data_IF_211616782431
#
_entry.id   IF_211616782431
#
_cell.length_a   1.000
_cell.length_b   1.000
_cell.length_c   1.000
_cell.angle_alpha   90.00
_cell.angle_beta   90.00
_cell.angle_gamma   90.00
#
_symmetry.space_group_name_H-M   'P 1'
#
loop_
_entity.id
_entity.type
_entity.pdbx_description
1 polymer ?
#
# COMPACT_ATOMS: atom_id res chain seq x y z
N UNK A 1 20.11 10.45 -7.44
CA UNK A 1 18.18 10.30 -6.67
C UNK A 1 18.79 11.92 -5.14
N UNK A 2 17.95 12.67 -5.34
CA UNK A 2 18.02 13.74 -4.18
C UNK A 2 17.69 13.64 -2.83
N UNK A 3 18.34 13.40 -1.73
CA UNK A 3 17.69 13.10 -0.64
C UNK A 3 17.71 14.35 -0.07
N UNK A 4 17.11 13.82 1.43
CA UNK A 4 16.74 14.98 2.40
C UNK A 4 17.85 15.77 2.73
N UNK A 5 19.27 15.12 2.96
CA UNK A 5 20.64 15.60 3.59
C UNK A 5 20.96 16.77 2.19
N UNK A 6 20.65 16.36 0.34
CA UNK A 6 21.32 17.41 -0.28
C UNK A 6 20.47 18.77 -0.01
N UNK A 7 19.04 18.59 0.00
CA UNK A 7 17.93 19.56 0.62
C UNK A 7 18.26 20.71 1.72
N UNK A 8 18.92 19.84 2.95
CA UNK A 8 19.47 20.56 3.72
C UNK A 8 20.36 21.09 3.99
N UNK A 9 21.28 20.99 3.20
CA UNK A 9 22.33 21.57 2.54
C UNK A 9 21.93 22.56 2.20
N UNK A 10 21.41 22.54 0.84
CA UNK A 10 20.68 23.55 0.01
C UNK A 10 20.25 24.92 0.62
N UNK A 11 19.71 24.39 1.83
CA UNK A 11 18.29 25.23 2.73
C UNK A 11 19.26 25.97 4.20
N UNK A 12 20.40 25.32 4.01
CA UNK A 12 21.28 25.43 5.28
C UNK A 12 20.56 25.31 6.66
N UNK A 13 19.65 24.15 6.58
CA UNK A 13 19.19 24.02 7.72
C UNK A 13 19.62 22.49 8.32
N UNK A 14 19.15 21.71 9.33
CA UNK A 14 19.40 20.08 10.06
C UNK A 14 18.16 19.42 9.02
N UNK A 15 18.97 18.01 8.65
CA UNK A 15 18.02 17.16 7.90
C UNK A 15 16.62 17.13 8.57
N UNK A 16 16.39 16.87 10.20
CA UNK A 16 14.88 16.80 10.60
C UNK A 16 14.23 18.09 10.22
N UNK A 17 14.61 19.06 9.90
CA UNK A 17 13.80 20.64 9.71
C UNK A 17 13.45 20.19 8.35
N UNK A 18 14.54 19.31 7.61
CA UNK A 18 13.64 19.51 6.48
C UNK A 18 12.44 18.72 6.27
N UNK A 19 13.08 17.38 6.78
CA UNK A 19 11.89 16.29 7.16
C UNK A 19 10.76 16.82 7.99
N UNK A 20 10.80 18.22 8.84
CA UNK A 20 9.38 18.47 9.44
C UNK A 20 8.56 19.15 8.18
N UNK A 21 9.45 19.89 7.85
CA UNK A 21 8.45 21.11 6.78
C UNK A 21 8.04 20.14 5.74
N UNK A 22 8.65 19.13 5.38
CA UNK A 22 7.96 18.34 4.37
C UNK A 22 6.87 17.74 4.22
N UNK A 23 6.61 17.25 5.98
CA UNK A 23 5.48 16.66 6.84
C UNK A 23 4.70 17.80 7.32
N UNK A 24 4.90 18.78 7.31
CA UNK A 24 3.80 20.07 7.61
C UNK A 24 3.67 19.95 9.16
N UNK A 25 4.71 19.30 10.10
CA UNK A 25 4.81 19.56 11.58
C UNK A 25 4.71 21.12 11.70
N UNK A 26 3.99 21.55 13.03
CA UNK A 26 3.34 22.77 13.62
C UNK A 26 4.45 23.49 14.49
N UNK A 27 5.68 22.69 13.95
CA UNK A 27 6.78 23.56 14.91
C UNK A 27 7.92 24.41 14.01
N UNK A 28 7.65 24.12 12.53
CA UNK A 28 8.12 24.69 11.70
C UNK A 28 6.75 25.88 10.82
N UNK A 29 7.70 27.23 11.09
CA UNK A 29 6.42 28.11 10.59
C UNK A 29 6.67 27.79 8.73
N UNK A 30 5.15 28.40 8.32
CA UNK A 30 4.66 28.41 6.84
C UNK A 30 5.55 29.53 6.30
N UNK A 31 6.28 30.30 6.24
CA UNK A 31 7.46 30.86 5.76
C UNK A 31 8.51 29.88 5.07
N UNK A 32 8.90 28.96 6.40
CA UNK A 32 9.97 28.00 6.48
C UNK A 32 9.67 26.81 5.60
N UNK A 33 8.44 26.16 5.60
CA UNK A 33 7.67 25.27 4.98
C UNK A 33 7.74 25.37 3.57
N UNK A 34 7.19 26.35 3.20
CA UNK A 34 7.14 27.12 1.85
C UNK A 34 8.69 26.70 1.08
N UNK A 35 9.76 27.66 1.72
CA UNK A 35 10.66 27.52 1.24
C UNK A 35 11.20 26.57 0.76
N UNK A 36 10.99 25.75 1.64
CA UNK A 36 11.82 24.24 1.91
C UNK A 36 11.41 23.32 0.86
N UNK A 37 9.68 23.57 0.46
CA UNK A 37 8.90 22.62 -0.54
C UNK A 37 9.41 23.18 -1.99
N UNK A 38 9.97 24.68 -1.69
CA UNK A 38 10.06 24.88 -3.24
C UNK A 38 11.45 24.61 -3.75
N UNK A 39 12.37 24.88 -2.86
CA UNK A 39 13.33 23.98 -3.12
C UNK A 39 13.47 22.36 -3.40
N UNK A 40 13.53 21.93 -2.73
CA UNK A 40 12.97 20.85 -2.82
C UNK A 40 12.56 19.76 -4.37
N UNK A 41 11.18 20.82 -4.63
CA UNK A 41 10.62 20.75 -5.97
C UNK A 41 11.54 21.40 -6.92
N UNK A 42 12.44 22.35 -6.68
CA UNK A 42 13.25 22.92 -7.95
C UNK A 42 14.51 21.77 -8.30
N UNK A 43 14.81 20.66 -7.06
CA UNK A 43 15.63 20.12 -6.87
C UNK A 43 15.31 18.47 -7.43
N UNK A 44 14.27 18.66 -7.86
CA UNK A 44 13.63 17.36 -8.35
C UNK A 44 13.48 15.91 -7.28
N UNK A 45 13.38 16.30 -5.73
CA UNK A 45 13.19 15.34 -4.71
C UNK A 45 11.89 14.71 -5.02
N UNK A 46 11.99 13.80 -4.66
CA UNK A 46 10.55 12.61 -4.75
C UNK A 46 10.76 11.72 -3.14
N UNK A 47 9.72 12.10 -2.38
CA UNK A 47 9.45 11.30 -1.32
C UNK A 47 9.64 10.01 -1.52
N UNK A 48 10.56 9.13 -0.46
CA UNK A 48 10.99 7.95 -0.44
C UNK A 48 9.94 6.76 0.28
N UNK A 49 9.00 6.18 -0.68
CA UNK A 49 7.93 5.11 -0.12
C UNK A 49 8.74 4.62 0.79
N UNK A 50 9.91 3.92 1.05
CA UNK A 50 10.39 3.09 2.06
C UNK A 50 10.44 3.69 3.67
N UNK A 51 11.01 5.22 3.42
CA UNK A 51 11.47 5.50 4.11
C UNK A 51 10.29 6.18 5.35
N UNK A 52 9.18 6.52 4.42
CA UNK A 52 8.10 6.69 4.78
C UNK A 52 7.52 5.32 5.64
N UNK A 53 7.42 4.60 5.13
CA UNK A 53 7.13 3.21 5.14
C UNK A 53 7.59 2.78 7.02
N UNK A 54 9.16 2.98 7.05
CA UNK A 54 9.91 2.73 7.82
C UNK A 54 9.12 3.78 9.49
N UNK A 55 9.08 4.85 9.22
CA UNK A 55 8.95 5.84 9.94
C UNK A 55 7.19 5.60 10.32
N UNK A 56 6.10 5.48 9.52
CA UNK A 56 4.95 4.80 9.58
C UNK A 56 4.22 3.62 10.27
N UNK A 57 4.61 2.85 9.93
CA UNK A 57 4.80 1.32 9.99
C UNK A 57 3.47 1.05 8.93
N UNK A 58 3.49 1.18 7.98
CA UNK A 58 2.42 1.06 6.64
C UNK A 58 2.85 1.14 5.17
N UNK A 59 2.69 0.47 4.38
CA UNK A 59 3.16 0.27 3.16
C UNK A 59 2.39 0.91 1.91
N UNK A 60 0.91 1.64 2.91
CA UNK A 60 0.06 2.52 1.49
C UNK A 60 -0.27 0.91 0.50
N UNK A 61 -0.20 0.28 0.86
CA UNK A 61 -0.60 -0.72 -0.66
C UNK A 61 -1.34 -1.64 0.28
N UNK A 62 -2.41 -2.33 -0.42
CA UNK A 62 -3.24 -3.00 -0.51
C UNK A 62 -3.65 -4.52 -1.20
N UNK A 63 -3.30 -5.51 -0.95
CA UNK A 63 -2.97 -6.91 -1.92
C UNK A 63 -4.41 -7.03 -1.99
N UNK A 64 -4.77 -7.29 -3.91
CA UNK A 64 -5.86 -7.60 -4.13
C UNK A 64 -5.82 -9.22 -4.47
N UNK A 65 -6.64 -10.36 -3.52
CA UNK A 65 -6.34 -11.51 -4.04
C UNK A 65 -7.78 -12.02 -4.74
N UNK A 66 -7.69 -12.10 -6.25
CA UNK A 66 -8.72 -12.62 -6.95
C UNK A 66 -8.63 -13.47 -7.63
N UNK A 67 -8.90 -15.37 -8.07
CA UNK A 67 -8.36 -16.22 -8.45
C UNK A 67 -9.51 -16.63 -9.34
N UNK A 68 -9.90 -16.08 -10.18
CA UNK A 68 -10.75 -16.87 -11.27
C UNK A 68 -10.78 -18.16 -11.79
N UNK A 69 -11.56 -19.13 -10.78
CA UNK A 69 -11.52 -20.26 -11.38
C UNK A 69 -12.12 -20.46 -12.88
N UNK A 70 -12.98 -19.44 -13.11
CA UNK A 70 -13.19 -19.85 -14.59
C UNK A 70 -12.33 -19.61 -16.21
N UNK A 71 -11.25 -18.76 -15.31
CA UNK A 71 -10.22 -17.83 -16.31
C UNK A 71 -11.08 -16.90 -17.60
N UNK A 72 -11.90 -15.69 -16.72
CA UNK A 72 -12.40 -15.43 -17.14
C UNK A 72 -12.21 -14.02 -17.53
N UNK A 73 -10.92 -13.38 -16.08
CA UNK A 73 -9.95 -12.99 -15.44
C UNK A 73 -10.82 -11.31 -15.28
N UNK A 74 -10.17 -10.64 -15.32
CA UNK A 74 -10.56 -9.00 -15.33
C UNK A 74 -12.08 -8.47 -15.82
N UNK A 75 -12.19 -9.29 -16.76
CA UNK A 75 -13.18 -8.96 -18.08
C UNK A 75 -14.93 -9.33 -17.10
N UNK A 76 -15.29 -10.26 -16.54
CA UNK A 76 -16.46 -10.38 -15.76
C UNK A 76 -16.86 -8.92 -15.17
N UNK A 77 -18.00 -8.22 -15.87
CA UNK A 77 -18.83 -6.86 -15.88
C UNK A 77 -18.88 -6.44 -14.32
N UNK A 78 -19.26 -7.34 -13.52
CA UNK A 78 -19.59 -7.50 -11.92
C UNK A 78 -18.36 -6.91 -10.93
N UNK A 79 -17.06 -7.41 -11.39
CA UNK A 79 -15.92 -7.56 -10.86
C UNK A 79 -14.95 -6.51 -11.34
N UNK A 80 -15.28 -6.19 -12.55
CA UNK A 80 -14.39 -5.54 -13.19
C UNK A 80 -15.07 -3.80 -12.32
N UNK A 81 -16.47 -3.78 -12.14
CA UNK A 81 -16.85 -2.59 -11.71
C UNK A 81 -16.69 -2.42 -9.99
N UNK A 82 -16.96 -3.48 -9.54
CA UNK A 82 -16.06 -3.56 -8.09
C UNK A 82 -14.93 -3.48 -7.90
N UNK A 83 -14.29 -3.66 -8.69
CA UNK A 83 -12.26 -2.86 -8.88
C UNK A 83 -12.33 -2.32 -9.23
N UNK A 84 -12.49 -1.30 -9.79
CA UNK A 84 -12.25 0.12 -10.31
C UNK A 84 -13.18 1.05 -9.45
N UNK A 85 -14.28 0.90 -8.57
CA UNK A 85 -14.68 1.23 -7.10
C UNK A 85 -13.84 1.56 -6.39
N UNK A 86 -13.35 -0.25 -5.95
CA UNK A 86 -12.25 -0.08 -5.10
C UNK A 86 -10.97 0.50 -4.65
N UNK A 87 -10.58 0.64 -6.52
CA UNK A 87 -9.60 1.22 -7.14
C UNK A 87 -9.48 3.00 -6.41
N UNK A 88 -10.80 3.66 -7.56
CA UNK A 88 -10.76 4.82 -6.83
C UNK A 88 -10.86 5.37 -5.52
N UNK A 89 -11.53 4.37 -4.77
CA UNK A 89 -11.50 4.81 -2.68
C UNK A 89 -10.06 4.42 -2.24
N UNK A 90 -9.22 3.91 -3.15
CA UNK A 90 -7.86 3.44 -2.57
C UNK A 90 -7.25 4.06 -3.04
N UNK A 91 -7.01 5.24 -4.41
CA UNK A 91 -6.23 6.45 -4.55
C UNK A 91 -6.32 7.58 -3.45
N UNK A 92 -8.06 7.94 -3.51
CA UNK A 92 -8.19 8.51 -2.59
C UNK A 92 -7.85 9.17 -1.34
N UNK A 93 -6.90 7.48 -0.87
CA UNK A 93 -6.32 7.86 0.69
C UNK A 93 -4.93 7.23 0.05
N UNK A 94 -4.42 7.59 -1.00
CA UNK A 94 -2.93 7.04 -0.95
C UNK A 94 -2.37 5.88 -1.03
N UNK A 95 -3.16 4.89 -1.41
CA UNK A 95 -3.18 3.81 -1.66
C UNK A 95 -2.61 2.94 -2.55
N UNK A 96 -1.61 2.28 -3.07
CA UNK A 96 -1.64 1.63 -4.39
C UNK A 96 -2.32 0.05 -4.24
N UNK A 97 -2.50 -0.58 -5.53
CA UNK A 97 -3.49 -2.18 -5.07
C UNK A 97 -2.29 -2.70 -6.01
N UNK A 98 -2.39 -4.10 -5.38
CA UNK A 98 -1.29 -4.67 -6.15
C UNK A 98 -2.14 -6.58 -6.08
N UNK A 99 -1.81 -6.92 -6.88
CA UNK A 99 -2.60 -7.97 -7.28
C UNK A 99 -1.60 -9.76 -6.60
N UNK A 100 -2.00 -9.85 -5.42
CA UNK A 100 -1.68 -11.28 -4.64
C UNK A 100 -1.54 -12.45 -5.87
N UNK A 101 -0.16 -12.89 -6.16
CA UNK A 101 0.39 -13.90 -6.90
C UNK A 101 0.81 -15.32 -6.38
N UNK A 102 0.33 -15.93 -6.30
CA UNK A 102 0.90 -16.89 -5.18
C UNK A 102 1.56 -18.50 -6.32
N UNK A 103 1.82 -18.02 -7.79
CA UNK A 103 2.16 -19.25 -8.49
C UNK A 103 4.02 -18.19 -8.83
N UNK A 104 4.94 -18.77 -7.98
CA UNK A 104 5.71 -18.73 -8.55
C UNK A 104 6.73 -19.69 -9.62
N UNK A 105 6.97 -19.26 -10.57
CA UNK A 105 7.75 -19.84 -11.33
C UNK A 105 9.57 -20.38 -10.42
N UNK A 106 9.85 -21.24 -10.51
CA UNK A 106 11.12 -21.38 -10.00
C UNK A 106 11.38 -21.21 -8.25
N UNK A 107 10.54 -21.18 -7.03
CA UNK A 107 11.12 -20.99 -6.05
C UNK A 107 9.38 -21.73 -5.17
N UNK A 108 10.46 -21.71 -3.85
CA UNK A 108 9.38 -21.88 -2.66
C UNK A 108 7.59 -21.26 -3.39
N UNK A 109 6.30 -22.26 -2.95
CA UNK A 109 5.04 -21.69 -3.26
C UNK A 109 4.83 -20.66 -1.57
N UNK A 110 4.77 -19.92 -1.62
CA UNK A 110 4.40 -18.89 -0.32
C UNK A 110 2.71 -19.13 -0.49
N UNK A 111 2.09 -19.37 0.74
CA UNK A 111 0.75 -19.16 0.79
C UNK A 111 0.41 -17.15 1.31
N UNK A 112 -0.75 -17.48 0.95
CA UNK A 112 -1.63 -16.27 0.98
C UNK A 112 -1.07 -15.71 1.97
N UNK A 113 -1.02 -15.55 3.23
CA UNK A 113 -0.46 -15.15 4.09
C UNK A 113 1.20 -14.80 4.40
N UNK A 114 1.78 -15.93 4.02
CA UNK A 114 3.05 -15.35 4.26
C UNK A 114 3.17 -14.50 2.74
N UNK A 115 3.02 -14.43 1.57
CA UNK A 115 2.71 -13.29 0.62
C UNK A 115 2.68 -12.02 1.05
N UNK A 116 1.55 -12.11 1.79
CA UNK A 116 0.60 -10.52 2.29
C UNK A 116 2.02 -10.34 3.55
N UNK A 117 2.62 -10.77 3.85
CA UNK A 117 3.43 -10.67 5.32
C UNK A 117 4.52 -10.33 4.49
N UNK A 118 5.08 -10.81 3.84
CA UNK A 118 6.68 -10.79 2.83
C UNK A 118 6.37 -9.58 1.73
N UNK A 119 4.82 -8.79 0.96
CA UNK A 119 4.91 -7.42 0.56
C UNK A 119 4.52 -6.83 1.88
N UNK A 120 4.61 -7.12 3.09
CA UNK A 120 4.04 -5.53 4.07
C UNK A 120 2.52 -5.10 3.65
N UNK A 121 1.33 -5.65 3.24
CA UNK A 121 0.39 -5.14 2.65
C UNK A 121 -0.60 -4.72 4.10
N UNK A 122 -1.02 -3.35 4.25
CA UNK A 122 -1.47 -2.86 4.93
C UNK A 122 -3.00 -3.43 5.25
N UNK A 123 -3.45 -4.15 4.50
CA UNK A 123 -4.74 -4.93 4.33
C UNK A 123 -5.20 -6.11 3.16
N UNK A 124 -5.90 -6.25 2.78
CA UNK A 124 -6.26 -7.71 2.16
C UNK A 124 -7.76 -7.42 0.84
N UNK A 125 -8.16 -6.84 0.13
CA UNK A 125 -9.46 -7.25 -0.90
C UNK A 125 -9.24 -8.88 -1.49
N UNK A 126 -10.09 -9.74 -1.22
CA UNK A 126 -10.52 -11.30 -1.28
C UNK A 126 -11.91 -10.87 -2.09
N UNK A 127 -11.94 -10.93 -3.49
CA UNK A 127 -12.76 -11.33 -4.27
C UNK A 127 -12.22 -13.07 -5.35
N UNK A 128 -13.63 -12.77 -5.74
CA UNK A 128 -13.52 -14.46 -6.38
C UNK A 128 -12.70 -15.20 -6.42
N UNK A 129 -12.60 -15.97 -5.12
CA UNK A 129 -11.99 -17.06 -5.22
C UNK A 129 -12.59 -18.11 -4.31
N UNK A 130 -12.37 -19.21 -4.40
CA UNK A 130 -12.72 -20.24 -3.23
C UNK A 130 -12.33 -19.86 -1.74
N UNK A 131 -13.61 -19.54 -0.98
CA UNK A 131 -13.64 -19.67 -0.15
C UNK A 131 -13.58 -20.29 0.73
N UNK A 132 -13.68 -21.80 0.66
CA UNK A 132 -13.45 -22.88 0.79
C UNK A 132 -11.99 -23.70 1.22
N UNK A 133 -10.99 -22.71 0.76
CA UNK A 133 -9.60 -23.10 0.35
C UNK A 133 -9.13 -22.63 2.17
N UNK A 134 -7.99 -23.71 2.65
CA UNK A 134 -7.80 -23.07 4.16
C UNK A 134 -6.99 -22.23 4.20
N UNK A 135 -5.91 -21.81 2.68
CA UNK A 135 -5.20 -21.00 2.89
C UNK A 135 -6.33 -19.17 2.65
N UNK A 136 -6.98 -19.46 2.51
CA UNK A 136 -7.77 -18.25 2.38
C UNK A 136 -8.32 -17.97 3.50
N UNK A 137 -8.77 -19.00 4.39
CA UNK A 137 -9.45 -19.19 5.34
C UNK A 137 -8.16 -18.84 6.67
N UNK A 138 -7.16 -19.37 6.30
CA UNK A 138 -6.00 -18.81 7.15
C UNK A 138 -5.65 -16.99 6.94
N UNK A 139 -5.70 -16.96 5.58
CA UNK A 139 -5.40 -15.40 5.38
C UNK A 139 -6.85 -14.21 6.06
N UNK A 140 -7.66 -15.10 5.95
CA UNK A 140 -9.07 -14.29 6.49
C UNK A 140 -9.62 -13.97 8.07
N UNK A 141 -8.61 -15.11 8.98
CA UNK A 141 -8.65 -15.12 9.87
C UNK A 141 -7.28 -14.59 10.96
N UNK A 142 -6.40 -14.15 9.84
CA UNK A 142 -5.08 -13.69 10.47
C UNK A 142 -5.21 -12.11 11.36
N UNK A 143 -4.45 -12.06 11.21
CA UNK A 143 -4.20 -10.27 12.05
C UNK A 143 -4.08 -9.32 11.08
N UNK A 144 -3.98 -9.53 9.38
CA UNK A 144 -3.85 -8.54 8.08
C UNK A 144 -5.33 -8.31 8.84
N UNK A 145 -6.01 -6.96 8.02
CA UNK A 145 -7.15 -6.16 8.04
C UNK A 145 -7.35 -7.24 6.72
N UNK A 146 -8.57 -7.23 6.52
CA UNK A 146 -9.24 -8.68 5.32
C UNK A 146 -10.74 -8.09 5.21
N UNK A 147 -11.00 -7.73 4.19
CA UNK A 147 -12.25 -7.34 3.20
C UNK A 147 -12.82 -8.25 2.17
N UNK A 148 -13.73 -8.82 2.25
CA UNK A 148 -14.68 -9.98 1.44
C UNK A 148 -15.37 -9.25 0.35
N UNK A 149 -15.58 -9.92 -0.82
CA UNK A 149 -16.73 -9.72 -1.93
C UNK A 149 -17.71 -10.26 -1.96
N UNK A 150 -18.76 -10.40 -1.31
CA UNK A 150 -19.68 -12.02 -1.53
C UNK A 150 -19.67 -13.05 -0.67
N UNK A 151 -19.06 -12.52 0.05
CA UNK A 151 -18.83 -13.97 1.52
C UNK A 151 -18.88 -13.46 2.92
N UNK A 152 -19.27 -13.84 3.41
CA UNK A 152 -19.21 -13.46 4.97
C UNK A 152 -18.49 -14.74 5.52
N UNK A 153 -17.22 -14.83 6.44
CA UNK A 153 -16.79 -15.79 7.59
C UNK A 153 -17.44 -15.65 8.86
N UNK A 154 -18.33 -16.74 9.05
CA UNK A 154 -18.91 -16.69 10.15
C UNK A 154 -18.21 -17.12 11.69
N UNK A 155 -17.18 -17.47 11.74
CA UNK A 155 -16.27 -17.79 12.62
C UNK A 155 -15.28 -16.49 13.21
N UNK A 156 -15.97 -15.44 12.43
CA UNK A 156 -15.40 -14.09 13.19
C UNK A 156 -16.36 -12.84 14.24
N UNK A 157 -17.51 -13.32 14.53
CA UNK A 157 -18.45 -13.44 15.51
C UNK A 157 -18.06 -13.39 16.99
#
# INVERSE_FOLDING_TARGET
MVSLKDIAKECQVSVATVSKALNDHADISEERKKMIREKAEEMGYRPNLFARTLKTNRSYNIGVLFTDAEHNGLTHDYFAAVLDSFKVAAEARDYDLTFVNCGGSGGKRMTYLEHARYRGFDGIMIACVDFSEPEVLQLALSDIPVVTIDYIFNDRL
#
